data_IF_584943839807
#
_entry.id   IF_584943839807
#
_cell.length_a   1.000
_cell.length_b   1.000
_cell.length_c   1.000
_cell.angle_alpha   90.00
_cell.angle_beta   90.00
_cell.angle_gamma   90.00
#
_symmetry.space_group_name_H-M   'P 1'
#
loop_
_entity.id
_entity.type
_entity.pdbx_description
1 polymer ?
#
# COMPACT_ATOMS: atom_id res chain seq x y z
N UNK A 1 -18.34 -6.30 -9.38
CA UNK A 1 -17.55 -5.44 -10.08
C UNK A 1 -16.24 -5.81 -9.38
N UNK A 2 -15.39 -6.08 -9.85
CA UNK A 2 -14.05 -6.10 -9.40
C UNK A 2 -13.64 -4.77 -9.39
N UNK A 3 -12.47 -4.11 -8.61
CA UNK A 3 -12.00 -2.92 -8.54
C UNK A 3 -10.87 -3.08 -9.22
N UNK A 4 -10.24 -2.16 -10.79
CA UNK A 4 -9.10 -2.60 -11.01
C UNK A 4 -8.06 -1.45 -10.75
N UNK A 5 -6.82 -1.87 -10.17
CA UNK A 5 -5.74 -0.61 -9.86
C UNK A 5 -5.11 -0.77 -11.44
N UNK A 6 -5.18 1.07 -11.84
CA UNK A 6 -4.36 0.90 -13.45
C UNK A 6 -3.14 1.18 -13.11
N UNK A 7 -2.04 0.32 -13.03
CA UNK A 7 -0.77 0.07 -12.96
C UNK A 7 0.70 0.77 -14.25
N UNK A 8 -0.18 1.12 -15.26
CA UNK A 8 0.33 2.08 -16.53
C UNK A 8 0.17 1.62 -17.63
N UNK A 9 1.25 1.30 -18.37
CA UNK A 9 1.05 0.60 -19.99
C UNK A 9 1.86 -0.49 -20.21
N UNK A 10 1.21 -1.18 -21.22
CA UNK A 10 2.52 -2.36 -21.58
C UNK A 10 3.53 -1.45 -22.73
N UNK A 11 3.98 -1.97 -23.19
CA UNK A 11 5.31 -1.88 -24.47
C UNK A 11 4.27 -1.48 -25.87
N UNK A 12 2.75 -1.91 -25.98
CA UNK A 12 2.07 -1.59 -27.30
C UNK A 12 1.15 -0.25 -26.84
N UNK A 13 1.47 0.04 -25.00
CA UNK A 13 0.34 1.24 -25.15
C UNK A 13 -0.82 0.53 -24.31
N UNK A 14 -1.41 -0.50 -24.10
CA UNK A 14 -2.57 -1.28 -23.61
C UNK A 14 -2.43 -0.82 -22.36
N UNK A 15 -3.17 -0.60 -21.35
CA UNK A 15 -3.44 -0.68 -20.10
C UNK A 15 -3.04 -2.02 -19.09
N UNK A 16 -2.35 -2.42 -18.12
CA UNK A 16 -1.93 -3.35 -17.64
C UNK A 16 -2.86 -3.11 -16.17
N UNK A 17 -3.88 -3.23 -15.94
CA UNK A 17 -4.33 -3.22 -14.44
C UNK A 17 -4.02 -4.82 -13.22
N UNK A 18 -4.34 -4.38 -12.58
CA UNK A 18 -3.96 -5.33 -11.14
C UNK A 18 -5.57 -5.77 -10.24
N UNK A 19 -5.97 -6.87 -10.63
CA UNK A 19 -7.12 -6.61 -10.32
C UNK A 19 -7.35 -6.87 -8.41
N UNK A 20 -7.60 -5.65 -7.96
CA UNK A 20 -7.93 -5.74 -6.40
C UNK A 20 -8.38 -6.86 -5.44
N UNK A 21 -9.83 -7.50 -5.54
CA UNK A 21 -9.62 -8.70 -5.50
C UNK A 21 -9.55 -10.33 -5.48
N UNK A 22 -8.72 -10.24 -7.06
CA UNK A 22 -8.08 -11.34 -6.81
C UNK A 22 -6.19 -11.14 -6.01
N UNK A 23 -6.12 -9.80 -5.90
CA UNK A 23 -5.05 -9.65 -5.15
C UNK A 23 -5.36 -10.04 -3.80
N UNK A 24 -6.06 -9.62 -2.93
CA UNK A 24 -6.67 -10.09 -1.64
C UNK A 24 -7.17 -11.60 -1.35
N UNK A 25 -7.38 -12.34 -2.37
CA UNK A 25 -7.74 -13.17 -2.35
C UNK A 25 -6.21 -14.24 -2.31
N UNK A 26 -4.86 -13.47 -2.64
CA UNK A 26 -3.87 -14.27 -2.87
C UNK A 26 -3.05 -13.76 -2.76
N UNK A 27 -1.86 -13.47 -2.70
CA UNK A 27 -0.04 -12.77 -2.56
C UNK A 27 0.28 -12.36 -3.61
N UNK A 28 0.80 -11.08 -3.49
CA UNK A 28 2.04 -10.14 -4.47
C UNK A 28 3.11 -10.70 -4.03
N UNK A 29 4.59 -10.77 -4.81
CA UNK A 29 5.64 -10.77 -4.63
C UNK A 29 6.06 -9.50 -5.99
N UNK A 30 6.61 -8.61 -5.28
CA UNK A 30 7.48 -7.53 -6.04
C UNK A 30 8.94 -7.62 -5.90
N UNK A 31 9.55 -7.76 -6.93
CA UNK A 31 11.16 -8.02 -6.81
C UNK A 31 12.18 -7.68 -8.17
N UNK A 32 13.04 -7.06 -7.14
CA UNK A 32 13.96 -5.91 -8.84
C UNK A 32 14.69 -5.64 -7.73
N UNK A 33 16.14 -5.30 -8.87
CA UNK A 33 17.36 -4.65 -7.88
C UNK A 33 17.02 -3.00 -7.32
N UNK A 34 18.15 -2.69 -7.03
CA UNK A 34 18.21 -1.10 -6.59
C UNK A 34 17.99 -0.41 -7.71
N UNK A 35 16.69 0.65 -7.85
CA UNK A 35 16.44 1.20 -9.11
C UNK A 35 15.73 0.54 -10.05
N UNK A 36 15.20 -0.25 -9.50
CA UNK A 36 14.28 -1.05 -10.44
C UNK A 36 12.83 -0.26 -10.69
N UNK A 37 12.57 0.61 -9.82
CA UNK A 37 10.74 0.88 -9.53
C UNK A 37 10.16 0.17 -8.67
N UNK A 38 10.70 -0.67 -7.95
CA UNK A 38 9.69 -1.43 -7.00
C UNK A 38 8.79 -0.62 -6.14
N UNK A 39 9.49 0.65 -5.10
CA UNK A 39 8.61 1.36 -4.47
C UNK A 39 7.88 2.12 -5.10
N UNK A 40 8.16 2.52 -6.22
CA UNK A 40 7.35 3.00 -7.37
C UNK A 40 5.85 2.17 -7.69
N UNK A 41 5.77 1.16 -8.07
CA UNK A 41 4.86 0.26 -7.92
C UNK A 41 4.13 0.56 -7.11
N UNK A 42 4.78 -0.44 -6.02
CA UNK A 42 4.14 -0.32 -4.93
C UNK A 42 3.58 0.81 -4.31
N UNK A 43 3.65 2.18 -4.34
CA UNK A 43 3.19 3.81 -4.41
C UNK A 43 2.15 3.81 -5.20
N UNK A 44 2.47 3.40 -6.03
CA UNK A 44 0.58 3.51 -7.18
C UNK A 44 -0.04 2.32 -6.71
N UNK A 45 0.45 1.47 -6.66
CA UNK A 45 -0.93 0.04 -6.06
C UNK A 45 -1.40 0.94 -4.51
N UNK A 46 -0.86 1.70 -3.38
CA UNK A 46 -1.13 1.88 -2.72
C UNK A 46 -1.99 3.15 -2.89
N UNK A 47 -1.77 4.09 -3.39
CA UNK A 47 -2.27 4.85 -3.47
C UNK A 47 -3.71 5.03 -4.61
N UNK A 48 -3.59 3.88 -5.20
CA UNK A 48 -4.99 3.76 -6.44
C UNK A 48 -5.86 2.86 -5.53
N UNK A 49 -5.25 1.93 -4.15
CA UNK A 49 -6.47 1.07 -3.62
C UNK A 49 -6.77 1.68 -2.27
N UNK A 50 -6.23 2.82 -1.83
CA UNK A 50 -6.07 3.55 -0.07
C UNK A 50 -7.51 3.64 0.16
N UNK A 51 -8.76 3.97 -0.52
CA UNK A 51 -9.94 4.17 -0.15
C UNK A 51 -11.02 2.89 -0.59
N UNK A 52 -9.57 1.85 -0.77
CA UNK A 52 -10.58 0.57 -1.41
C UNK A 52 -10.67 -0.56 -0.13
N UNK A 53 -9.63 -0.31 0.34
CA UNK A 53 -9.18 -1.70 0.87
C UNK A 53 -8.33 -0.80 2.12
N UNK A 54 -8.41 -1.47 3.69
CA UNK A 54 -7.94 -1.13 4.52
C UNK A 54 -6.42 -1.56 4.43
N UNK A 55 -5.53 -0.25 4.84
CA UNK A 55 -4.05 -0.85 4.21
C UNK A 55 -3.45 -0.51 5.39
N UNK A 56 -2.06 -1.70 5.93
CA UNK A 56 -1.35 -1.56 6.97
C UNK A 56 -0.23 -1.13 6.18
N UNK A 57 0.98 -0.79 6.23
CA UNK A 57 2.74 -0.53 5.41
C UNK A 57 3.04 -0.88 6.86
N UNK A 58 4.16 -1.53 6.64
CA UNK A 58 5.93 -2.15 7.28
C UNK A 58 6.69 -0.96 6.30
N UNK A 59 7.26 0.21 6.94
CA UNK A 59 8.07 0.57 5.71
C UNK A 59 9.40 1.06 6.57
N UNK A 60 10.66 -0.12 6.41
CA UNK A 60 11.58 -0.20 7.58
C UNK A 60 12.32 1.22 6.94
N UNK A 61 12.26 1.64 5.29
CA UNK A 61 13.08 2.70 4.84
C UNK A 61 12.41 3.84 4.52
N UNK A 62 11.05 4.66 4.92
CA UNK A 62 9.96 5.28 5.19
C UNK A 62 9.98 6.27 3.93
N UNK A 63 9.70 5.49 2.85
CA UNK A 63 9.73 5.42 1.51
C UNK A 63 7.94 5.81 1.37
N UNK A 64 7.14 5.98 2.45
CA UNK A 64 5.87 6.35 1.98
C UNK A 64 5.13 6.82 2.86
N UNK A 65 6.20 7.30 3.95
CA UNK A 65 5.11 8.22 4.81
C UNK A 65 4.63 9.67 4.62
N UNK A 66 4.71 9.80 3.14
CA UNK A 66 4.04 11.29 2.54
C UNK A 66 2.47 10.89 1.96
N UNK A 67 2.53 8.98 2.15
CA UNK A 67 0.53 9.26 2.08
C UNK A 67 0.13 9.36 2.84
N UNK A 68 0.40 9.49 4.30
CA UNK A 68 0.00 9.72 5.40
C UNK A 68 -1.21 11.23 5.36
N UNK A 69 -0.23 12.44 5.01
CA UNK A 69 -0.69 13.66 4.37
C UNK A 69 -1.87 13.48 3.12
N UNK A 70 -1.23 12.57 2.37
CA UNK A 70 -2.54 12.68 0.83
C UNK A 70 -3.75 11.82 0.81
N UNK A 71 -3.79 10.42 1.75
CA UNK A 71 -4.62 9.58 1.78
C UNK A 71 -4.96 9.22 3.33
N UNK A 72 -4.88 9.71 3.90
CA UNK A 72 -5.03 9.73 5.67
C UNK A 72 -4.73 8.30 6.30
N UNK A 73 -3.39 7.66 6.27
CA UNK A 73 -2.87 7.16 7.18
C UNK A 73 -2.14 7.80 7.83
N UNK A 74 -1.77 6.73 8.94
CA UNK A 74 -1.18 7.28 10.37
C UNK A 74 -0.37 6.59 10.05
N UNK A 75 1.36 7.39 10.23
CA UNK A 75 2.71 7.30 10.12
C UNK A 75 3.04 7.36 12.06
N UNK A 76 3.18 5.76 12.31
CA UNK A 76 3.84 5.81 13.62
C UNK A 76 5.52 5.23 13.51
N UNK A 77 6.49 5.58 14.56
CA UNK A 77 7.51 5.19 14.38
C UNK A 77 7.25 4.16 15.48
N UNK A 78 7.30 2.93 15.08
CA UNK A 78 7.70 1.76 15.58
C UNK A 78 8.53 1.45 16.56
N UNK A 79 9.43 2.81 17.03
CA UNK A 79 10.51 1.97 18.23
C UNK A 79 10.20 3.23 19.18
N UNK A 80 9.12 4.15 19.50
CA UNK A 80 8.03 4.93 20.17
C UNK A 80 7.30 4.44 20.98
N UNK A 81 7.06 2.94 20.58
CA UNK A 81 5.76 2.67 21.33
C UNK A 81 5.91 1.27 21.59
N UNK A 82 5.35 0.83 22.71
CA UNK A 82 5.04 -0.90 22.79
C UNK A 82 4.35 -1.46 21.91
N UNK A 83 4.20 -2.89 21.77
CA UNK A 83 3.57 -3.87 20.82
C UNK A 83 1.91 -3.71 21.52
N UNK A 84 1.85 -3.42 22.83
CA UNK A 84 0.82 -3.74 22.99
C UNK A 84 -0.34 -2.12 22.77
N UNK A 85 0.86 -0.94 22.90
CA UNK A 85 0.45 0.39 21.86
C UNK A 85 0.07 0.46 20.37
N UNK A 86 0.70 -0.41 19.91
CA UNK A 86 0.84 -0.55 18.30
C UNK A 86 -1.29 -1.09 17.74
N UNK A 87 -0.71 -2.37 19.07
CA UNK A 87 -2.56 -3.31 18.81
C UNK A 87 -3.19 -1.83 18.90
N UNK A 88 -3.44 -1.15 20.11
CA UNK A 88 -4.56 -0.10 20.90
C UNK A 88 -4.91 0.84 19.15
N UNK A 89 -3.87 1.05 18.44
CA UNK A 89 -3.68 1.79 17.39
C UNK A 89 -4.68 1.15 16.31
N UNK A 90 -4.23 0.29 15.83
CA UNK A 90 -4.66 -0.84 14.63
C UNK A 90 -6.18 -1.53 15.26
N UNK A 91 -6.62 -1.36 16.64
CA UNK A 91 -7.93 -1.50 17.09
C UNK A 91 -9.07 -0.11 16.61
N UNK A 92 -8.14 0.91 16.86
CA UNK A 92 -9.21 2.08 17.00
C UNK A 92 -9.14 2.62 15.72
N UNK A 93 -8.25 2.72 14.40
CA UNK A 93 -8.35 2.73 13.37
C UNK A 93 -9.59 1.99 12.44
N UNK A 94 -9.97 0.62 13.14
CA UNK A 94 -11.01 -0.53 12.75
C UNK A 94 -12.28 -0.01 12.85
N UNK A 95 -12.16 1.06 13.52
CA UNK A 95 -13.57 1.24 14.85
C UNK A 95 -14.50 2.38 13.55
N UNK A 96 -13.49 3.27 12.78
CA UNK A 96 -13.74 4.40 12.07
C UNK A 96 -13.66 3.89 10.28
#
# INVERSE_FOLDING_TARGET
>A
MTFQVDMGLDTGGRPVPIDLEELLATRLLVQGNSGSGKSHLLRRLLERSAGQVQQIIIDPEGDFVTLADAYGHIAISAADYSVGEIARFGTRIREH
#
